data_IF_787443366834
#
_entry.id   IF_787443366834
#
_cell.length_a   1.000
_cell.length_b   1.000
_cell.length_c   1.000
_cell.angle_alpha   90.00
_cell.angle_beta   90.00
_cell.angle_gamma   90.00
#
_symmetry.space_group_name_H-M   'P 1'
#
loop_
_entity.id
_entity.type
_entity.pdbx_description
1 polymer ?
#
# COMPACT_ATOMS: atom_id res chain seq x y z
N UNK A 1 26.37 14.16 -41.04
CA UNK A 1 24.41 14.79 -40.58
C UNK A 1 24.07 13.10 -39.81
N UNK A 2 23.63 13.06 -38.71
CA UNK A 2 23.17 12.30 -37.74
C UNK A 2 21.80 12.06 -38.12
N UNK A 3 21.28 11.68 -38.27
CA UNK A 3 19.90 11.17 -38.79
C UNK A 3 19.51 10.88 -37.38
N UNK A 4 18.53 12.17 -36.86
CA UNK A 4 17.42 11.90 -35.66
C UNK A 4 16.75 11.03 -35.88
N UNK A 5 16.50 9.71 -35.03
CA UNK A 5 15.89 8.95 -35.08
C UNK A 5 14.61 9.49 -34.07
N UNK A 6 13.48 9.46 -34.66
CA UNK A 6 12.26 9.83 -33.98
C UNK A 6 11.73 8.87 -33.03
N UNK A 7 11.41 9.27 -31.65
CA UNK A 7 11.13 8.12 -30.84
C UNK A 7 9.47 7.37 -31.38
N UNK A 8 10.25 5.94 -31.61
CA UNK A 8 9.53 4.77 -32.04
C UNK A 8 8.00 5.06 -30.71
N UNK A 9 6.94 5.52 -31.10
CA UNK A 9 6.01 5.07 -30.06
C UNK A 9 5.92 3.93 -30.24
N UNK A 10 5.94 3.48 -28.89
CA UNK A 10 5.88 1.58 -28.44
C UNK A 10 4.95 1.72 -27.89
N UNK A 11 4.21 1.63 -28.79
CA UNK A 11 2.34 0.76 -28.60
C UNK A 11 2.18 -0.01 -27.42
N UNK A 12 2.42 0.31 -26.38
CA UNK A 12 2.71 -1.12 -25.36
C UNK A 12 1.19 -1.63 -25.35
N UNK A 13 0.65 -3.35 -25.12
CA UNK A 13 0.02 -3.48 -24.82
C UNK A 13 -1.08 -3.54 -23.47
N UNK A 14 -2.29 -3.84 -23.41
CA UNK A 14 -3.21 -3.40 -22.18
C UNK A 14 -2.00 -4.55 -20.90
N UNK A 15 -1.56 -5.55 -21.24
CA UNK A 15 -0.67 -6.51 -20.37
C UNK A 15 0.60 -6.02 -19.42
N UNK A 16 1.10 -5.24 -20.23
CA UNK A 16 2.76 -4.11 -20.16
C UNK A 16 1.78 -3.46 -19.19
N UNK A 17 1.22 -2.59 -19.53
CA UNK A 17 0.35 -1.35 -18.60
C UNK A 17 0.03 -1.84 -17.11
N UNK A 18 -0.73 -2.80 -17.55
CA UNK A 18 -0.96 -3.76 -16.28
C UNK A 18 -0.22 -4.48 -15.12
N UNK A 19 1.63 -5.09 -15.80
CA UNK A 19 2.46 -5.38 -15.30
C UNK A 19 3.31 -3.85 -14.86
N UNK A 20 3.70 -2.59 -15.17
CA UNK A 20 4.11 -1.80 -14.55
C UNK A 20 3.46 -1.34 -13.68
N UNK A 21 1.91 -0.99 -13.47
CA UNK A 21 1.16 -0.69 -12.52
C UNK A 21 1.30 -1.61 -11.38
N UNK A 22 0.67 -2.58 -11.51
CA UNK A 22 0.85 -3.93 -10.35
C UNK A 22 2.67 -3.80 -9.72
N UNK A 23 3.93 -3.42 -10.60
CA UNK A 23 5.00 -2.91 -9.56
C UNK A 23 5.00 -2.03 -9.00
N UNK A 24 4.61 -0.84 -9.95
CA UNK A 24 4.40 0.20 -8.71
C UNK A 24 3.73 0.28 -7.21
N UNK A 25 2.61 -0.41 -7.83
CA UNK A 25 1.70 -0.53 -6.20
C UNK A 25 2.17 -1.67 -5.50
N UNK A 26 2.79 -2.74 -5.63
CA UNK A 26 3.38 -3.33 -5.08
C UNK A 26 4.68 -2.88 -3.86
N UNK A 27 5.44 -1.94 -4.85
CA UNK A 27 6.56 -1.18 -4.41
C UNK A 27 6.50 -0.05 -3.58
N UNK A 28 5.27 0.60 -3.62
CA UNK A 28 4.33 1.43 -2.22
C UNK A 28 3.96 0.98 -1.74
N UNK A 29 3.11 -0.40 -1.89
CA UNK A 29 2.81 -1.25 -0.25
C UNK A 29 4.41 -1.40 0.18
N UNK A 30 5.00 -1.89 -0.20
CA UNK A 30 6.13 -2.59 0.66
C UNK A 30 7.07 -1.01 1.11
N UNK A 31 6.95 -0.22 0.59
CA UNK A 31 7.28 0.91 1.18
C UNK A 31 6.50 1.44 2.54
N UNK A 32 5.32 1.49 2.45
CA UNK A 32 4.75 1.93 3.59
C UNK A 32 4.75 1.06 4.73
N UNK A 33 4.63 -0.44 4.51
CA UNK A 33 4.78 -0.90 5.63
C UNK A 33 6.37 -1.18 5.88
N UNK A 34 7.52 -0.85 5.21
CA UNK A 34 8.50 -0.80 6.14
C UNK A 34 8.75 0.82 6.84
N UNK A 35 8.19 1.89 6.27
CA UNK A 35 8.00 3.17 6.86
C UNK A 35 7.68 3.06 7.71
N UNK A 36 6.14 2.46 7.97
CA UNK A 36 5.15 2.28 9.42
C UNK A 36 6.20 1.42 10.15
N UNK A 37 6.45 0.38 10.36
CA UNK A 37 7.24 -0.51 10.87
C UNK A 37 8.26 0.03 11.74
N UNK A 38 9.17 0.58 10.68
CA UNK A 38 10.59 1.33 11.10
C UNK A 38 9.77 2.58 12.22
N UNK A 39 9.13 3.06 11.70
CA UNK A 39 8.47 4.11 12.83
C UNK A 39 7.85 4.09 14.07
N UNK A 40 7.09 2.71 13.97
CA UNK A 40 6.91 1.64 15.62
C UNK A 40 8.38 1.27 15.96
N UNK A 41 8.81 1.54 15.25
CA UNK A 41 10.42 0.44 16.51
C UNK A 41 11.40 1.78 17.16
N UNK A 42 11.01 2.90 16.51
CA UNK A 42 11.96 4.08 16.61
C UNK A 42 11.12 4.47 18.23
N UNK A 43 9.60 4.72 18.14
CA UNK A 43 9.50 4.61 19.20
C UNK A 43 8.71 3.83 20.77
N UNK A 44 8.78 2.49 20.09
CA UNK A 44 8.84 1.48 20.94
C UNK A 44 10.47 0.66 21.57
N UNK A 45 11.38 1.18 20.87
CA UNK A 45 12.92 1.16 21.50
C UNK A 45 12.97 2.62 22.69
N UNK A 46 13.35 2.08 23.76
CA UNK A 46 14.02 3.18 24.69
C UNK A 46 15.54 3.12 24.14
N UNK A 47 15.73 3.15 23.13
CA UNK A 47 17.24 3.23 22.79
C UNK A 47 17.25 4.58 22.69
N UNK A 48 15.87 5.15 21.71
CA UNK A 48 16.32 6.70 21.65
C UNK A 48 15.90 7.68 22.60
N UNK A 49 16.81 8.35 22.94
CA UNK A 49 16.60 9.17 24.44
C UNK A 49 15.67 10.85 23.81
N UNK A 50 15.59 10.91 22.32
CA UNK A 50 15.13 11.93 21.75
C UNK A 50 13.38 11.87 22.11
N UNK A 51 13.06 10.65 22.30
CA UNK A 51 11.70 10.31 22.62
C UNK A 51 11.19 10.08 23.66
N UNK A 52 12.19 9.98 25.01
CA UNK A 52 11.45 9.74 26.50
C UNK A 52 11.22 10.98 26.40
N UNK A 53 11.07 11.96 26.77
CA UNK A 53 10.47 13.00 26.70
C UNK A 53 9.07 13.42 25.90
N UNK A 54 8.71 12.83 25.34
CA UNK A 54 7.60 13.01 24.61
C UNK A 54 6.13 12.33 25.60
N UNK A 55 5.44 13.26 26.07
CA UNK A 55 3.69 12.65 25.88
C UNK A 55 3.50 11.51 25.56
N UNK A 56 3.31 10.21 26.98
CA UNK A 56 3.13 9.27 26.83
C UNK A 56 1.67 9.12 26.31
N UNK A 57 0.58 9.63 26.37
CA UNK A 57 -0.86 9.84 25.26
C UNK A 57 -0.32 9.97 23.94
N UNK A 58 0.61 10.82 23.53
CA UNK A 58 1.26 10.84 22.32
C UNK A 58 2.09 10.70 21.56
N UNK A 59 2.65 9.78 22.50
CA UNK A 59 3.90 8.93 21.84
C UNK A 59 2.64 7.36 21.17
N UNK A 60 1.96 7.03 22.11
CA UNK A 60 0.57 5.91 22.01
C UNK A 60 0.00 6.14 20.66
N UNK A 61 -0.01 7.16 20.64
CA UNK A 61 -1.41 7.75 19.36
C UNK A 61 -0.37 7.60 17.97
N UNK A 62 0.93 7.98 17.98
CA UNK A 62 1.82 8.09 17.06
C UNK A 62 1.88 6.61 16.26
N UNK A 63 2.48 5.80 17.73
CA UNK A 63 2.16 4.42 17.14
C UNK A 63 1.18 3.69 16.80
N UNK A 64 -0.02 3.96 17.43
CA UNK A 64 -1.47 3.09 16.50
C UNK A 64 -1.91 3.87 15.29
N UNK A 65 -1.42 4.84 15.07
CA UNK A 65 -1.32 5.62 13.67
C UNK A 65 -0.71 4.84 12.66
N UNK A 66 0.77 4.68 13.24
CA UNK A 66 1.69 3.82 12.26
C UNK A 66 1.43 1.92 12.06
N UNK A 67 0.91 1.73 13.40
CA UNK A 67 0.33 0.16 13.31
C UNK A 67 -1.24 0.10 12.11
N UNK A 68 -2.14 1.21 12.30
CA UNK A 68 -3.07 0.81 11.49
C UNK A 68 -2.93 1.20 10.09
N UNK A 69 -1.82 1.96 9.62
CA UNK A 69 -1.46 2.58 8.40
C UNK A 69 -0.59 0.95 8.15
N UNK A 70 -0.09 0.23 8.72
CA UNK A 70 0.24 -0.96 8.43
C UNK A 70 -0.45 -2.13 7.89
N UNK A 71 -1.42 -2.12 9.06
CA UNK A 71 -2.22 -3.22 8.97
C UNK A 71 -3.49 -3.06 7.23
N UNK A 72 -3.64 -2.32 7.75
CA UNK A 72 -4.24 -1.34 6.34
C UNK A 72 -3.61 -1.90 4.81
N UNK A 73 -2.49 -1.46 5.14
CA UNK A 73 -1.52 -2.01 3.37
C UNK A 73 -1.64 -3.79 3.78
N UNK A 74 -1.60 -4.41 4.82
CA UNK A 74 -1.76 -5.94 5.29
C UNK A 74 -2.89 -6.38 4.26
N UNK A 75 -4.32 -5.84 4.55
CA UNK A 75 -5.49 -6.06 4.51
C UNK A 75 -5.75 -6.09 2.58
N UNK A 76 -5.17 -4.72 2.70
CA UNK A 76 -5.39 -4.74 1.11
C UNK A 76 -4.45 -6.03 0.18
N UNK A 77 -3.12 -6.27 0.73
CA UNK A 77 -2.47 -7.16 0.34
C UNK A 77 -3.06 -8.70 0.13
N UNK A 78 -4.06 -8.94 1.31
CA UNK A 78 -4.36 -10.03 1.19
C UNK A 78 -5.48 -10.16 0.14
N UNK A 79 -6.95 -8.49 0.59
CA UNK A 79 -7.50 -8.69 0.02
C UNK A 79 -7.28 -8.86 -2.23
N UNK A 80 -5.79 -8.25 -2.44
CA UNK A 80 -5.77 -8.44 -3.81
C UNK A 80 -5.55 -9.78 -3.91
N UNK A 81 -4.48 -10.87 -2.75
CA UNK A 81 -4.18 -11.99 -3.17
C UNK A 81 -5.89 -12.81 -3.20
N UNK A 82 -6.29 -12.61 -2.85
CA UNK A 82 -7.97 -12.96 -2.59
C UNK A 82 -8.38 -13.27 -3.89
N UNK A 83 -8.42 -11.74 -4.28
CA UNK A 83 -8.91 -11.80 -5.52
C UNK A 83 -8.14 -12.16 -6.80
N UNK A 84 -7.04 -11.97 -7.11
CA UNK A 84 -6.33 -13.22 -8.12
C UNK A 84 -6.37 -14.34 -8.21
N UNK A 85 -6.07 -15.04 -6.89
CA UNK A 85 -6.66 -16.19 -6.90
C UNK A 85 -7.78 -17.19 -7.32
N UNK A 86 -8.75 -16.57 -7.02
CA UNK A 86 -10.06 -16.77 -7.58
C UNK A 86 -10.39 -16.44 -9.33
N UNK A 87 -9.79 -15.38 -9.64
CA UNK A 87 -10.05 -15.34 -10.89
C UNK A 87 -8.97 -16.36 -11.75
N UNK A 88 -7.43 -16.36 -11.75
CA UNK A 88 -7.04 -17.47 -12.11
C UNK A 88 -7.65 -18.99 -11.97
N UNK A 89 -8.20 -19.14 -10.73
CA UNK A 89 -8.91 -20.52 -10.45
C UNK A 89 -10.19 -20.91 -11.43
N UNK A 90 -10.70 -19.52 -11.62
CA UNK A 90 -12.04 -19.43 -12.55
C UNK A 90 -11.28 -19.37 -14.38
N UNK A 91 -10.58 -18.79 -14.51
CA UNK A 91 -9.53 -19.04 -16.13
C UNK A 91 -8.97 -20.46 -16.12
N UNK A 92 -8.36 -21.31 -14.72
CA UNK A 92 -8.37 -22.68 -15.24
C UNK A 92 -9.41 -23.56 -15.19
N UNK A 93 -10.84 -23.56 -14.29
CA UNK A 93 -11.56 -24.14 -14.07
C UNK A 93 -13.23 -23.23 -14.56
N UNK A 94 -13.35 -23.36 -16.33
CA UNK A 94 -14.74 -23.77 -16.50
C UNK A 94 -16.04 -22.71 -15.71
N UNK A 95 -16.33 -24.18 -14.85
CA UNK A 95 -17.29 -24.14 -13.92
C UNK A 95 -17.22 -23.65 -12.86
N UNK A 96 -15.90 -23.01 -12.34
CA UNK A 96 -16.25 -22.68 -11.52
C UNK A 96 -16.38 -21.01 -11.58
N UNK A 97 -16.15 -20.59 -12.92
CA UNK A 97 -16.50 -19.04 -13.05
C UNK A 97 -18.09 -18.42 -13.08
N UNK A 98 -18.97 -19.48 -12.62
CA UNK A 98 -20.71 -19.76 -12.62
C UNK A 98 -20.77 -19.28 -11.02
N UNK A 99 -19.63 -19.47 -9.96
CA UNK A 99 -19.63 -19.42 -8.52
C UNK A 99 -19.55 -17.84 -8.55
N UNK A 100 -20.48 -17.89 -6.93
CA UNK A 100 -20.52 -16.69 -6.60
C UNK A 100 -18.80 -16.19 -6.05
N UNK A 101 -18.26 -16.77 -5.77
CA UNK A 101 -16.77 -15.82 -4.92
C UNK A 101 -16.30 -15.50 -6.75
N UNK A 102 -16.12 -16.15 -7.69
CA UNK A 102 -15.87 -15.60 -8.74
C UNK A 102 -16.37 -14.21 -9.32
N UNK A 103 -17.60 -14.61 -9.36
CA UNK A 103 -18.21 -12.96 -9.61
C UNK A 103 -18.24 -11.75 -9.02
N UNK A 104 -18.04 -12.42 -7.43
CA UNK A 104 -17.39 -10.92 -6.58
C UNK A 104 -15.61 -10.63 -6.50
N UNK A 105 -15.22 -11.69 -6.92
CA UNK A 105 -13.69 -11.62 -7.30
C UNK A 105 -13.57 -11.04 -8.37
N UNK A 106 -14.07 -10.69 -9.32
CA UNK A 106 -14.44 -10.28 -10.68
C UNK A 106 -14.43 -8.52 -10.85
N UNK A 107 -16.28 -8.79 -9.71
CA UNK A 107 -16.39 -7.22 -9.79
C UNK A 107 -15.82 -6.75 -9.13
N UNK A 108 -15.20 -6.97 -7.74
CA UNK A 108 -14.10 -6.49 -6.70
C UNK A 108 -13.11 -5.54 -7.61
N UNK A 109 -12.28 -6.91 -8.55
CA UNK A 109 -11.26 -6.35 -9.43
C UNK A 109 -11.46 -5.26 -10.11
N UNK A 110 -12.40 -4.72 -10.42
CA UNK A 110 -12.71 -3.46 -11.12
C UNK A 110 -12.59 -2.12 -10.45
N UNK A 111 -12.81 -2.30 -8.80
CA UNK A 111 -12.82 -1.36 -8.14
C UNK A 111 -11.46 -1.17 -7.28
N UNK A 112 -10.82 -0.79 -8.79
CA UNK A 112 -9.30 0.65 -8.09
C UNK A 112 -9.45 1.40 -7.08
N UNK A 113 -11.00 1.92 -7.08
CA UNK A 113 -10.68 3.09 -6.36
C UNK A 113 -10.27 2.99 -4.27
N UNK A 114 -10.66 1.04 -4.02
CA UNK A 114 -10.43 0.74 -2.81
C UNK A 114 -8.80 0.66 -2.47
N UNK A 115 -8.28 0.22 -3.43
CA UNK A 115 -6.83 0.59 -3.27
C UNK A 115 -6.44 1.80 -2.84
N UNK A 116 -6.68 2.99 -3.74
CA UNK A 116 -6.26 4.55 -3.94
C UNK A 116 -6.75 5.09 -2.53
N UNK A 117 -8.18 4.51 -1.94
CA UNK A 117 -8.50 5.07 -0.93
C UNK A 117 -7.80 4.46 0.16
N UNK A 118 -7.39 3.40 0.97
CA UNK A 118 -6.47 2.42 1.74
C UNK A 118 -5.15 3.30 1.57
N UNK A 119 -4.41 3.73 0.27
CA UNK A 119 -3.36 4.04 0.29
C UNK A 119 -3.24 5.83 0.84
N UNK A 120 -4.12 6.38 0.10
CA UNK A 120 -4.55 7.60 0.78
C UNK A 120 -4.65 7.99 2.22
N UNK A 121 -5.51 7.14 2.90
CA UNK A 121 -5.70 6.37 4.17
C UNK A 121 -4.47 6.91 5.14
N UNK A 122 -3.36 5.49 4.63
CA UNK A 122 -2.16 5.04 5.19
C UNK A 122 -1.26 6.55 5.14
N UNK A 123 -1.03 7.57 3.64
CA UNK A 123 -0.60 8.44 3.76
C UNK A 123 -0.58 9.57 4.86
N UNK A 124 -2.10 9.51 4.96
CA UNK A 124 -2.92 10.39 6.08
C UNK A 124 -2.20 10.15 7.40
N UNK A 125 -2.38 8.95 7.45
CA UNK A 125 -1.73 8.04 9.20
C UNK A 125 -0.52 8.49 9.06
N UNK A 126 0.19 8.20 8.66
CA UNK A 126 1.55 8.43 8.38
C UNK A 126 2.28 10.02 8.62
N UNK A 127 1.54 10.72 8.02
CA UNK A 127 1.64 12.05 7.45
C UNK A 127 1.19 12.43 8.92
N UNK A 128 0.28 12.23 9.47
CA UNK A 128 -0.27 12.61 11.06
C UNK A 128 0.86 12.16 12.14
N UNK A 129 1.11 10.90 12.05
CA UNK A 129 1.55 10.47 13.15
C UNK A 129 3.37 10.91 12.90
N UNK A 130 3.96 11.44 11.73
CA UNK A 130 4.93 12.11 11.43
C UNK A 130 4.95 13.92 11.95
N UNK A 131 3.70 14.25 11.45
CA UNK A 131 3.66 15.53 11.78
C UNK A 131 3.55 15.92 13.87
N UNK A 132 3.19 14.88 14.00
CA UNK A 132 3.35 14.87 15.33
C UNK A 132 4.01 14.88 16.44
N UNK A 133 4.82 14.35 15.53
CA UNK A 133 6.76 14.17 16.02
C UNK A 133 7.39 14.80 15.77
N UNK A 134 7.34 15.92 14.41
CA UNK A 134 7.60 16.80 14.31
C UNK A 134 7.85 18.15 15.34
N UNK A 135 6.27 18.31 15.57
CA UNK A 135 5.68 18.99 16.22
C UNK A 135 6.14 18.95 18.45
N UNK A 136 6.32 17.57 18.23
CA UNK A 136 6.50 17.54 19.66
C UNK A 136 8.93 17.69 19.63
N UNK A 137 9.44 17.87 18.67
CA UNK A 137 10.86 17.52 18.87
C UNK A 137 10.75 19.33 19.03
N UNK A 138 9.99 20.26 18.26
CA UNK A 138 10.71 21.11 17.61
C UNK A 138 9.83 23.10 18.56
N UNK A 139 8.62 21.95 19.36
CA UNK A 139 7.61 23.43 19.98
C UNK A 139 7.52 22.48 21.42
#
# INVERSE_FOLDING_TARGET
>A
MKKKEEPKQVNFGAKEYFEVYWSYCSALRNWFVVFGVGGCILFVSDKAAIFKEFNKPIKIAIVISFISGVALQILLAMLNKWIHWYIYWGEENQDFQESRLYQIAERVSTWFWIDVSIDLLTIIAFGIATGCVFYQLFC
#
